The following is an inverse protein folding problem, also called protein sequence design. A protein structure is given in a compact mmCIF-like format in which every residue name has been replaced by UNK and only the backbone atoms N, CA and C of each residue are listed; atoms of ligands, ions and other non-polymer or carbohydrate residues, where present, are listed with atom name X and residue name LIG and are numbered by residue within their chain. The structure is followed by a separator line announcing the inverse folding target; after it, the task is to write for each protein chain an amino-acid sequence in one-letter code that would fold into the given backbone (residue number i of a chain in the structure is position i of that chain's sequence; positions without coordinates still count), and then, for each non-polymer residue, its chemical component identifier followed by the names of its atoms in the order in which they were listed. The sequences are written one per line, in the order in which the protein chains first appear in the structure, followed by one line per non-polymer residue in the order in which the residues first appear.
data_IF_126170468193
#
_entry.id   IF_126170468193
#
_cell.length_a   1.000
_cell.length_b   1.000
_cell.length_c   1.000
_cell.angle_alpha   90.00
_cell.angle_beta   90.00
_cell.angle_gamma   90.00
#
_symmetry.space_group_name_H-M   'P 1'
#
loop_
_entity.id
_entity.type
_entity.pdbx_description
1 polymer ?
#
# COMPACT_ATOMS: atom_id res chain seq x y z
N UNK A 1 -0.41 -19.10 19.08
CA UNK A 1 0.31 -17.76 18.83
C UNK A 1 -0.91 -17.33 18.61
N UNK A 2 -0.78 -16.44 19.93
CA UNK A 2 -2.25 -15.39 20.35
C UNK A 2 -3.00 -14.71 19.16
N UNK A 3 -4.35 -15.25 18.80
CA UNK A 3 -4.98 -14.07 17.66
C UNK A 3 -5.54 -13.25 18.80
N UNK A 4 -5.16 -12.43 18.05
CA UNK A 4 -5.37 -10.69 18.65
C UNK A 4 -7.01 -10.26 18.31
N UNK A 5 -8.22 -10.07 18.39
CA UNK A 5 -8.91 -9.53 17.37
C UNK A 5 -9.08 -7.89 16.89
N UNK A 6 -8.09 -7.14 18.07
CA UNK A 6 -7.75 -6.21 17.17
C UNK A 6 -7.32 -6.08 16.82
N UNK A 7 -6.38 -6.91 16.23
CA UNK A 7 -5.23 -6.36 15.11
C UNK A 7 -5.50 -6.43 13.56
N UNK A 8 -5.99 -5.72 12.71
CA UNK A 8 -5.95 -5.03 11.70
C UNK A 8 -5.18 -4.35 10.74
N UNK A 9 -4.70 -5.40 9.98
CA UNK A 9 -3.61 -5.18 9.04
C UNK A 9 -3.81 -5.13 8.07
N UNK A 10 -3.02 -3.62 7.52
CA UNK A 10 -2.95 -3.25 5.74
C UNK A 10 -1.76 -3.50 5.63
N UNK A 11 -1.18 -4.36 4.47
CA UNK A 11 -0.32 -4.41 3.57
C UNK A 11 0.05 -3.62 2.12
N UNK A 12 0.60 -2.25 2.09
CA UNK A 12 0.85 -2.07 0.51
C UNK A 12 2.03 -2.04 -0.14
N UNK A 13 2.62 -3.32 0.25
CA UNK A 13 4.05 -3.97 -0.31
C UNK A 13 3.89 -5.66 -0.30
N UNK A 14 4.36 -6.33 -1.97
CA UNK A 14 4.11 -7.44 -1.97
C UNK A 14 4.59 -8.18 -1.11
N UNK A 15 6.19 -7.90 -0.67
CA UNK A 15 6.74 -8.48 0.38
C UNK A 15 6.56 -8.76 1.27
N UNK A 16 5.53 -7.41 1.81
CA UNK A 16 5.38 -7.07 3.17
C UNK A 16 4.34 -8.02 3.41
N UNK A 17 3.55 -8.44 2.45
CA UNK A 17 1.93 -9.08 2.91
C UNK A 17 2.53 -10.66 2.62
N UNK A 18 3.81 -11.03 2.04
CA UNK A 18 4.74 -12.26 2.28
C UNK A 18 5.32 -12.43 3.74
N UNK A 19 5.88 -11.28 4.40
CA UNK A 19 6.27 -11.09 5.44
C UNK A 19 5.42 -11.56 6.60
N UNK A 20 4.19 -10.82 6.59
CA UNK A 20 2.86 -10.75 7.41
C UNK A 20 2.34 -11.96 7.34
N UNK A 21 2.60 -12.72 6.40
CA UNK A 21 1.65 -13.95 6.15
C UNK A 21 2.94 -15.10 6.73
N UNK A 22 4.08 -15.01 6.77
CA UNK A 22 5.28 -15.99 7.19
C UNK A 22 5.33 -15.98 8.82
N UNK A 23 4.93 -14.58 9.48
CA UNK A 23 5.00 -14.32 10.81
C UNK A 23 3.71 -14.86 11.29
N UNK A 24 3.13 -15.75 10.44
CA UNK A 24 1.39 -16.11 11.27
C UNK A 24 0.47 -15.00 11.67
N UNK A 25 0.28 -13.94 10.90
CA UNK A 25 -0.62 -13.06 10.85
C UNK A 25 -1.44 -12.79 9.66
N UNK A 26 -1.60 -13.97 8.76
CA UNK A 26 -2.29 -14.04 7.61
C UNK A 26 -4.02 -13.64 7.96
N UNK A 27 -4.91 -14.34 9.34
CA UNK A 27 -5.87 -14.12 9.16
C UNK A 27 -6.24 -12.64 9.91
N UNK A 28 -5.42 -11.38 10.01
CA UNK A 28 -5.15 -10.22 10.68
C UNK A 28 -5.22 -9.14 9.60
N UNK A 29 -4.69 -9.85 8.40
CA UNK A 29 -4.47 -9.16 6.93
C UNK A 29 -5.87 -8.54 6.68
N UNK A 30 -6.54 -7.54 6.47
CA UNK A 30 -8.02 -6.59 6.28
C UNK A 30 -7.62 -6.50 4.67
N UNK A 31 -6.38 -5.59 4.27
CA UNK A 31 -6.21 -5.40 2.77
C UNK A 31 -4.95 -5.65 2.26
N UNK A 32 -4.60 -5.42 0.93
CA UNK A 32 -3.36 -5.36 0.52
C UNK A 32 -3.15 -4.87 -0.81
N UNK A 33 -1.81 -4.35 -1.13
CA UNK A 33 -1.77 -3.73 -2.57
C UNK A 33 -2.13 -4.74 -3.48
N UNK A 34 -2.61 -3.58 -4.65
CA UNK A 34 -2.81 -4.52 -5.90
C UNK A 34 -2.29 -5.49 -6.36
N UNK A 35 -1.02 -5.46 -6.16
CA UNK A 35 0.15 -6.34 -7.26
C UNK A 35 0.73 -7.52 -5.81
N UNK A 36 -0.41 -7.69 -4.79
CA UNK A 36 -0.11 -8.85 -3.90
C UNK A 36 -1.06 -9.95 -4.60
N UNK A 37 -0.07 -11.02 -4.95
CA UNK A 37 -0.38 -12.24 -4.99
C UNK A 37 -0.15 -13.77 -4.56
N UNK A 38 0.64 -13.41 -3.17
CA UNK A 38 1.18 -14.59 -2.56
C UNK A 38 1.06 -14.37 -1.27
N UNK A 39 0.78 -15.20 0.04
CA UNK A 39 0.18 -16.58 -0.64
C UNK A 39 -1.08 -17.10 -1.45
N UNK A 40 -1.29 -17.62 -1.90
CA UNK A 40 -2.02 -18.88 -2.50
C UNK A 40 -3.96 -17.72 -1.74
N UNK A 41 -4.35 -17.01 -2.24
CA UNK A 41 -5.89 -16.54 -1.46
C UNK A 41 -5.65 -15.30 -1.31
N UNK A 42 -4.57 -15.00 -1.15
CA UNK A 42 -4.35 -13.17 -0.55
C UNK A 42 -4.95 -12.39 -1.57
N UNK A 43 -4.97 -13.05 -2.73
CA UNK A 43 -5.79 -12.30 -3.67
C UNK A 43 -7.37 -12.06 -3.56
N UNK A 44 -7.98 -12.63 -2.64
CA UNK A 44 -9.45 -12.59 -2.38
C UNK A 44 -9.23 -11.24 -1.17
N UNK A 45 -8.55 -10.81 -0.80
CA UNK A 45 -8.66 -9.54 0.18
C UNK A 45 -8.83 -8.32 -0.56
N UNK A 46 -9.33 -7.32 -0.25
CA UNK A 46 -9.58 -5.91 -1.58
C UNK A 46 -7.96 -5.43 -1.24
N UNK A 47 -7.87 -4.96 -3.04
CA UNK A 47 -6.66 -4.10 -2.58
C UNK A 47 -6.91 -2.56 -2.17
N UNK A 48 -6.05 -2.22 -1.89
CA UNK A 48 -6.01 -0.97 -1.11
C UNK A 48 -5.55 0.22 -2.31
N UNK A 49 -4.75 -0.31 -3.49
CA UNK A 49 -3.81 1.08 -3.89
C UNK A 49 -3.72 0.57 -5.36
N UNK A 50 -3.56 1.50 -6.55
CA UNK A 50 -3.99 1.43 -7.78
C UNK A 50 -2.64 1.94 -8.34
N UNK A 51 -2.14 1.79 -9.59
CA UNK A 51 -1.37 2.16 -10.20
C UNK A 51 -1.83 3.60 -10.87
N UNK A 52 -0.86 4.68 -11.05
CA UNK A 52 -1.15 6.16 -12.01
C UNK A 52 -0.94 6.32 -12.93
N UNK A 53 -0.34 5.02 -13.30
CA UNK A 53 0.16 5.12 -15.18
C UNK A 53 -0.16 3.93 -15.33
N UNK A 54 -0.44 3.87 -17.08
CA UNK A 54 -1.08 3.17 -18.18
C UNK A 54 0.21 1.95 -17.66
N UNK A 55 -0.09 1.21 -16.85
CA UNK A 55 0.66 -0.39 -17.19
C UNK A 55 0.70 -1.07 -18.99
N UNK A 56 -0.83 -0.55 -19.75
CA UNK A 56 -0.75 -1.44 -21.10
C UNK A 56 0.30 -0.57 -22.09
N UNK A 57 1.25 0.42 -21.99
CA UNK A 57 1.88 1.02 -22.81
C UNK A 57 3.11 0.46 -23.35
N UNK A 58 3.94 0.88 -24.07
CA UNK A 58 5.09 0.92 -24.30
C UNK A 58 6.07 0.75 -23.03
N UNK A 59 6.89 0.22 -23.07
CA UNK A 59 8.63 -0.01 -21.83
C UNK A 59 8.50 1.61 -21.87
N UNK A 60 8.54 2.94 -23.40
CA UNK A 60 9.60 3.54 -23.26
C UNK A 60 7.71 5.07 -22.71
N UNK A 61 7.09 4.39 -23.04
CA UNK A 61 5.94 5.62 -22.57
C UNK A 61 5.53 5.55 -21.19
N UNK A 62 6.05 3.89 -20.92
CA UNK A 62 6.22 3.61 -19.20
C UNK A 62 6.99 4.66 -18.34
N UNK A 63 8.04 4.53 -19.04
CA UNK A 63 9.60 5.26 -18.44
C UNK A 63 9.02 7.11 -18.65
N UNK A 64 8.42 7.24 -19.52
CA UNK A 64 8.27 8.94 -19.53
C UNK A 64 7.22 9.16 -18.91
N UNK A 65 6.45 8.30 -18.34
CA UNK A 65 5.17 8.42 -17.51
C UNK A 65 5.18 9.03 -16.18
N UNK A 66 6.18 7.23 -15.92
CA UNK A 66 6.94 7.62 -14.46
C UNK A 66 7.73 8.99 -14.01
N UNK A 67 8.80 9.10 -15.41
CA UNK A 67 9.51 10.47 -15.06
C UNK A 67 8.70 11.74 -14.82
N UNK A 68 7.70 11.83 -15.43
CA UNK A 68 6.28 13.08 -15.65
C UNK A 68 5.93 13.11 -13.91
N UNK A 69 5.51 11.99 -13.63
CA UNK A 69 4.82 11.75 -12.14
C UNK A 69 5.84 12.26 -10.98
N UNK A 70 7.26 11.81 -11.60
CA UNK A 70 8.58 12.38 -10.70
C UNK A 70 9.04 13.74 -10.82
N UNK A 71 8.62 14.24 -11.89
CA UNK A 71 8.78 15.54 -11.89
C UNK A 71 7.89 16.81 -11.99
N UNK A 72 6.29 16.04 -11.60
CA UNK A 72 5.12 16.99 -11.39
C UNK A 72 4.76 17.19 -10.21
N UNK A 73 5.90 16.08 -9.42
CA UNK A 73 5.89 16.06 -7.59
C UNK A 73 6.49 17.31 -7.25
N UNK A 74 6.09 17.94 -6.62
CA UNK A 74 6.37 19.14 -5.56
C UNK A 74 8.00 18.54 -5.08
N UNK A 75 8.62 19.20 -4.70
CA UNK A 75 9.96 18.81 -4.05
C UNK A 75 9.51 18.56 -2.30
N UNK A 76 7.75 18.57 -2.00
CA UNK A 76 7.22 18.34 -0.77
C UNK A 76 6.08 17.11 -1.43
N UNK A 77 6.13 16.90 -2.30
CA UNK A 77 5.21 15.96 -2.82
C UNK A 77 5.40 14.67 -3.83
N UNK A 78 6.27 14.20 -3.35
CA UNK A 78 7.07 13.23 -4.25
C UNK A 78 5.91 11.82 -3.78
N UNK A 79 4.63 11.85 -4.73
CA UNK A 79 3.93 10.71 -4.94
C UNK A 79 4.33 9.74 -5.58
N UNK A 80 4.08 8.58 -4.92
CA UNK A 80 4.85 7.01 -5.83
C UNK A 80 3.87 6.64 -6.94
N UNK A 81 4.21 6.14 -7.76
CA UNK A 81 3.51 5.74 -9.15
C UNK A 81 2.58 5.42 -8.78
N UNK A 82 2.15 4.77 -7.08
CA UNK A 82 0.58 3.97 -6.86
C UNK A 82 0.15 5.16 -5.86
N UNK A 83 -1.87 4.74 -6.21
CA UNK A 83 -2.31 5.45 -5.09
C UNK A 83 -2.87 4.91 -4.62
N UNK A 84 -3.37 5.34 -3.67
CA UNK A 84 -4.30 4.84 -1.95
C UNK A 84 -5.40 5.08 -2.37
N UNK A 85 -6.37 3.99 -2.54
CA UNK A 85 -7.95 4.20 -2.39
C UNK A 85 -8.58 4.57 -1.01
N UNK A 86 -8.71 5.73 -0.97
CA UNK A 86 -9.29 6.27 0.62
C UNK A 86 -10.66 6.21 0.79
N UNK A 87 -11.65 5.40 0.11
CA UNK A 87 -12.55 5.07 0.48
C UNK A 87 -12.64 3.62 0.78
N UNK A 88 -11.85 2.72 0.08
CA UNK A 88 -11.31 1.14 0.87
C UNK A 88 -10.12 1.20 2.18
N UNK A 89 -9.62 2.45 2.35
CA UNK A 89 -8.74 2.20 3.74
C UNK A 89 -9.84 2.55 4.62
N UNK A 90 -10.97 3.19 4.36
CA UNK A 90 -11.68 3.86 5.51
C UNK A 90 -12.49 2.77 5.86
N UNK A 91 -13.27 1.46 4.94
CA UNK A 91 -14.37 0.75 5.22
C UNK A 91 -12.98 -0.02 5.78
N UNK A 92 -11.47 -0.25 5.33
CA UNK A 92 -11.07 -1.44 6.23
C UNK A 92 -10.53 -1.43 7.72
N UNK A 93 -10.50 0.17 7.94
CA UNK A 93 -10.29 0.77 9.11
C UNK A 93 -8.98 0.03 10.34
N UNK A 94 -8.00 -0.19 9.62
CA UNK A 94 -6.67 -0.71 9.86
C UNK A 94 -5.98 -0.18 11.13
N UNK A 95 -5.31 -1.29 12.08
CA UNK A 95 -4.90 -0.82 12.93
C UNK A 95 -3.08 -0.40 12.74
N UNK A 96 -2.79 -1.12 11.67
CA UNK A 96 -1.49 -1.50 11.08
C UNK A 96 -1.29 -1.37 9.74
N UNK A 97 -0.46 -0.45 9.69
CA UNK A 97 -0.41 -0.31 7.85
C UNK A 97 1.36 -0.61 7.65
N UNK A 98 1.36 -1.58 6.94
CA UNK A 98 2.57 -2.34 6.62
C UNK A 98 3.44 -1.82 5.57
N UNK A 99 4.38 -0.87 5.12
CA UNK A 99 4.85 -0.29 3.92
C UNK A 99 5.99 -0.37 3.96
N UNK A 100 7.04 0.47 2.77
CA UNK A 100 8.32 0.61 2.75
C UNK A 100 8.44 2.30 2.44
N UNK A 101 9.93 2.58 3.20
CA UNK A 101 10.75 3.96 2.83
C UNK A 101 11.68 4.04 1.87
N UNK A 102 12.15 2.49 1.66
CA UNK A 102 13.33 2.54 1.18
C UNK A 102 13.31 3.12 -1.17
N UNK A 103 12.07 3.12 -1.57
CA UNK A 103 11.70 3.15 -2.77
C UNK A 103 11.30 4.11 -2.96
N UNK A 104 11.01 5.07 -3.86
CA UNK A 104 10.03 5.95 -3.55
C UNK A 104 9.34 5.42 -5.19
N UNK A 105 9.78 4.26 -5.70
CA UNK A 105 9.11 3.74 -7.45
C UNK A 105 8.25 2.78 -6.75
N UNK A 106 8.58 1.51 -5.65
CA UNK A 106 8.38 0.12 -5.81
C UNK A 106 6.85 0.23 -4.84
N UNK A 107 6.38 1.00 -4.36
CA UNK A 107 5.64 0.66 -3.43
C UNK A 107 4.97 1.96 -3.37
N UNK A 108 3.78 2.39 -2.54
CA UNK A 108 2.86 3.49 -2.13
C UNK A 108 4.22 4.68 -1.15
N UNK A 109 4.20 5.58 -1.26
CA UNK A 109 5.25 6.46 -0.43
C UNK A 109 4.55 6.85 1.20
N UNK A 110 5.45 6.33 1.81
CA UNK A 110 4.94 6.42 2.96
C UNK A 110 4.21 8.36 3.20
N UNK A 111 4.76 8.93 2.45
CA UNK A 111 3.41 10.40 2.42
C UNK A 111 2.67 10.07 2.29
N UNK A 112 1.85 9.28 0.76
CA UNK A 112 0.90 8.99 0.53
C UNK A 112 0.36 8.51 1.44
N UNK A 113 0.65 7.55 2.13
CA UNK A 113 -0.26 6.55 3.51
C UNK A 113 -0.52 7.80 4.40
N UNK A 114 0.65 8.48 4.97
CA UNK A 114 -0.08 9.61 5.68
C UNK A 114 -1.05 10.59 5.41
N UNK A 115 -1.24 10.66 4.22
CA UNK A 115 -2.24 11.98 3.76
C UNK A 115 -2.86 10.94 3.56
N UNK A 116 -3.32 9.47 3.12
CA UNK A 116 -4.49 8.71 2.99
C UNK A 116 -4.98 9.00 4.19
N UNK A 117 -4.52 8.51 5.70
CA UNK A 117 -5.43 8.12 6.64
C UNK A 117 -5.44 9.47 7.38
N UNK A 118 -4.79 10.70 7.29
CA UNK A 118 -5.19 11.68 7.56
C UNK A 118 -6.78 12.04 7.42
N UNK A 119 -7.31 11.84 6.07
CA UNK A 119 -8.32 11.57 5.18
C UNK A 119 -10.03 10.61 5.89
N UNK A 120 -9.44 9.47 6.25
CA UNK A 120 -10.45 8.39 6.70
C UNK A 120 -10.31 8.26 8.14
N UNK A 121 -9.10 8.36 9.31
CA UNK A 121 -9.29 7.44 10.33
C UNK A 121 -9.60 8.64 11.48
N UNK A 122 -10.58 8.10 12.45
CA UNK A 122 -10.93 8.05 13.64
C UNK A 122 -9.77 7.77 14.89
N UNK A 123 -9.18 7.16 14.54
CA UNK A 123 -8.19 6.03 14.89
C UNK A 123 -6.63 6.71 14.41
N UNK A 124 -5.78 6.78 15.11
CA UNK A 124 -4.37 6.51 13.69
C UNK A 124 -3.66 5.08 13.56
N UNK A 125 -3.79 4.41 12.94
CA UNK A 125 -2.98 3.50 12.47
C UNK A 125 -1.43 3.24 12.61
N UNK A 126 -0.95 2.78 13.25
CA UNK A 126 0.40 2.13 13.25
C UNK A 126 1.18 2.02 12.03
N UNK A 127 1.86 3.13 11.52
CA UNK A 127 2.57 2.47 10.18
C UNK A 127 4.22 2.01 10.15
N UNK A 128 4.22 1.16 10.01
CA UNK A 128 5.59 0.00 10.04
C UNK A 128 5.65 0.10 8.85
N UNK A 129 7.16 0.95 8.73
CA UNK A 129 8.18 0.91 7.45
C UNK A 129 9.35 -0.34 7.29
N UNK A 130 9.75 -0.94 6.83
CA UNK A 130 10.60 -1.79 6.17
C UNK A 130 11.03 -1.03 5.85
#
# INVERSE_FOLDING_TARGET
MANNPELRILSLLASATEIVCALGFRDQLVGRSHECDYPKGIEKLPSTTVPKIDVGASSREIDDQIKSVLRDADPIDALGVYGVRVDVLRDLNPTHIVTQTQCEVCAVSLRDVEAAVSKVADVEPKIVSL
#
